data_IF_762291077282
#
_entry.id   IF_762291077282
#
_cell.length_a   1.000
_cell.length_b   1.000
_cell.length_c   1.000
_cell.angle_alpha   90.00
_cell.angle_beta   90.00
_cell.angle_gamma   90.00
#
_symmetry.space_group_name_H-M   'P 1'
#
loop_
_entity.id
_entity.type
_entity.pdbx_description
1 polymer ?
#
# COMPACT_ATOMS: atom_id res chain seq x y z
N UNK A 1 -16.53 -6.24 14.09
CA UNK A 1 -15.29 -5.33 14.10
C UNK A 1 -14.06 -5.88 13.66
N UNK A 2 -13.58 -4.91 13.02
CA UNK A 2 -12.66 -5.60 11.55
C UNK A 2 -11.31 -5.05 12.43
N UNK A 3 -10.42 -5.67 13.34
CA UNK A 3 -8.95 -5.19 14.05
C UNK A 3 -8.08 -4.74 13.18
N UNK A 4 -7.23 -3.73 12.78
CA UNK A 4 -6.52 -3.15 12.01
C UNK A 4 -4.86 -3.99 12.17
N UNK A 5 -5.14 -5.14 11.37
CA UNK A 5 -3.60 -6.08 11.00
C UNK A 5 -3.04 -5.12 10.38
N UNK A 6 -2.07 -4.56 11.05
CA UNK A 6 -0.99 -4.15 10.46
C UNK A 6 0.11 -5.72 10.06
N UNK A 7 -0.26 -5.99 8.44
CA UNK A 7 0.52 -6.78 7.97
C UNK A 7 1.92 -6.50 8.17
N UNK A 8 2.82 -7.04 8.58
CA UNK A 8 4.56 -7.10 8.52
C UNK A 8 4.74 -7.21 7.17
N UNK A 9 4.51 -6.79 6.06
CA UNK A 9 4.58 -6.71 4.79
C UNK A 9 6.15 -5.85 4.80
N UNK A 10 7.63 -6.64 3.65
CA UNK A 10 8.27 -6.74 3.81
C UNK A 10 9.59 -4.98 3.51
N UNK A 11 9.77 -5.07 4.38
CA UNK A 11 10.86 -3.20 4.26
C UNK A 11 12.04 -3.46 3.34
N UNK A 12 11.80 -2.77 2.36
CA UNK A 12 12.62 -2.51 1.27
C UNK A 12 12.41 -0.80 0.65
N UNK A 13 12.59 -0.22 0.65
CA UNK A 13 12.75 0.99 0.39
C UNK A 13 13.35 2.64 1.26
N UNK A 14 14.58 2.60 0.44
CA UNK A 14 15.79 3.27 0.72
C UNK A 14 15.44 4.13 2.26
N UNK A 15 16.32 4.26 3.43
CA UNK A 15 16.44 4.94 4.33
C UNK A 15 17.26 6.06 3.92
N UNK A 16 15.99 7.19 3.61
CA UNK A 16 17.05 8.72 3.61
C UNK A 16 16.83 8.86 5.09
N UNK A 17 18.49 8.45 5.89
CA UNK A 17 18.78 8.77 7.26
C UNK A 17 19.14 10.15 7.24
N UNK A 18 18.18 10.96 7.68
CA UNK A 18 18.30 12.60 8.23
C UNK A 18 18.23 12.54 10.08
N UNK A 19 19.04 12.32 10.72
CA UNK A 19 19.05 12.43 12.35
C UNK A 19 18.01 13.51 12.88
N UNK A 20 16.66 12.95 13.23
CA UNK A 20 16.43 13.94 14.56
C UNK A 20 16.69 13.64 15.66
N UNK A 21 17.85 13.44 15.96
CA UNK A 21 18.50 13.16 17.12
C UNK A 21 19.69 14.02 17.49
N UNK A 22 19.05 15.35 17.47
CA UNK A 22 20.03 16.51 18.25
C UNK A 22 19.05 17.34 19.08
N UNK A 23 17.92 17.17 19.41
CA UNK A 23 16.57 18.37 19.87
C UNK A 23 16.44 18.57 21.25
N UNK A 24 17.64 18.21 22.26
CA UNK A 24 17.42 18.21 24.13
C UNK A 24 18.59 18.55 24.68
N UNK A 25 19.46 18.51 23.96
CA UNK A 25 21.00 18.84 24.69
C UNK A 25 21.36 20.28 24.89
N UNK A 26 20.84 21.07 26.05
CA UNK A 26 21.49 22.33 26.45
C UNK A 26 20.73 23.78 26.47
N UNK A 27 19.66 23.58 26.61
CA UNK A 27 18.91 25.44 27.15
C UNK A 27 19.48 26.47 28.17
N UNK A 28 21.11 25.73 28.94
CA UNK A 28 21.23 26.17 29.91
C UNK A 28 22.57 26.90 29.79
N UNK A 29 22.69 27.15 28.96
CA UNK A 29 23.88 28.24 28.79
C UNK A 29 23.96 29.37 27.88
N UNK A 30 22.93 30.10 27.15
CA UNK A 30 22.95 31.12 26.17
C UNK A 30 21.78 31.92 26.75
N UNK A 31 21.54 32.62 27.79
CA UNK A 31 20.41 33.69 27.83
C UNK A 31 19.73 34.88 26.61
N UNK A 32 19.64 34.23 25.59
CA UNK A 32 18.60 35.88 25.09
C UNK A 32 17.39 35.00 24.05
N UNK A 33 17.59 33.98 23.42
CA UNK A 33 16.42 33.15 22.98
C UNK A 33 15.15 32.27 22.95
N UNK A 34 14.51 32.82 24.50
CA UNK A 34 13.61 32.22 25.02
C UNK A 34 12.59 31.59 23.84
N UNK A 35 11.39 30.78 24.08
CA UNK A 35 10.16 30.92 23.38
C UNK A 35 9.15 31.66 23.61
N UNK A 36 8.45 31.91 22.93
CA UNK A 36 6.80 33.38 23.40
C UNK A 36 5.76 31.87 23.01
N UNK A 37 5.46 30.96 24.61
CA UNK A 37 4.54 30.12 23.89
C UNK A 37 3.30 30.73 23.64
N UNK A 38 2.53 32.17 23.78
CA UNK A 38 1.67 32.65 23.47
C UNK A 38 1.82 33.13 21.87
N UNK A 39 2.70 33.51 21.53
CA UNK A 39 2.82 33.24 20.05
C UNK A 39 2.01 32.39 19.08
N UNK A 40 1.27 32.05 18.35
CA UNK A 40 0.97 31.10 17.81
C UNK A 40 1.72 30.34 16.90
N UNK A 41 1.38 28.70 16.40
CA UNK A 41 2.67 28.52 15.35
C UNK A 41 1.94 28.10 14.53
N UNK A 42 2.29 27.79 12.75
CA UNK A 42 2.06 27.63 11.71
C UNK A 42 2.13 26.63 11.33
N UNK A 43 1.46 25.40 11.32
CA UNK A 43 1.63 24.43 10.74
C UNK A 43 1.63 24.08 9.56
N UNK A 44 2.70 23.76 8.25
CA UNK A 44 1.89 23.53 6.60
C UNK A 44 2.75 21.80 6.84
N UNK A 45 1.40 21.36 6.22
CA UNK A 45 1.63 19.84 5.93
C UNK A 45 1.68 19.95 4.26
N UNK A 46 3.13 19.31 3.87
CA UNK A 46 3.17 19.26 2.42
C UNK A 46 3.59 17.60 1.52
N UNK A 47 3.00 17.65 0.45
CA UNK A 47 3.19 16.56 0.06
C UNK A 47 4.90 16.76 -0.63
N UNK A 48 5.88 15.32 -0.88
CA UNK A 48 7.27 15.48 -0.99
C UNK A 48 6.77 15.84 -2.82
N UNK A 49 8.11 16.44 -2.82
CA UNK A 49 8.40 17.23 -4.18
C UNK A 49 9.25 16.57 -5.41
N UNK A 50 8.87 16.48 -6.62
CA UNK A 50 10.01 15.50 -7.27
C UNK A 50 10.14 14.40 -6.87
N UNK A 51 9.07 13.67 -6.26
CA UNK A 51 8.98 11.80 -6.37
C UNK A 51 8.20 11.61 -7.83
N UNK A 52 7.75 10.65 -7.97
CA UNK A 52 7.25 9.88 -9.37
C UNK A 52 5.40 9.88 -8.61
N UNK A 53 5.24 9.93 -7.30
CA UNK A 53 3.63 10.05 -7.17
C UNK A 53 3.39 11.56 -6.64
N UNK A 54 4.15 12.08 -7.21
CA UNK A 54 3.35 13.98 -6.39
C UNK A 54 2.62 14.20 -6.97
N UNK A 55 2.56 14.16 -8.51
CA UNK A 55 1.51 15.05 -9.18
C UNK A 55 -0.24 13.91 -8.60
N UNK A 56 0.19 12.57 -8.59
CA UNK A 56 -0.56 11.83 -8.37
C UNK A 56 -1.37 11.97 -6.74
N UNK A 57 -0.44 12.45 -6.06
CA UNK A 57 -0.86 13.07 -4.34
C UNK A 57 -1.72 14.44 -4.42
N UNK A 58 -1.45 15.22 -5.15
CA UNK A 58 -1.42 16.24 -5.91
C UNK A 58 -2.56 16.29 -5.94
N UNK A 59 -3.82 15.59 -6.32
CA UNK A 59 -4.31 15.39 -7.20
C UNK A 59 -5.22 14.59 -6.26
N UNK A 60 -5.43 14.09 -4.89
CA UNK A 60 -6.21 14.14 -3.96
C UNK A 60 -6.37 14.76 -2.83
N UNK A 61 -7.20 14.33 -2.22
CA UNK A 61 -7.48 15.42 -1.06
C UNK A 61 -7.24 14.13 -0.05
N UNK A 62 -6.56 15.10 1.09
CA UNK A 62 -5.57 13.87 2.26
C UNK A 62 -6.16 14.36 3.72
N UNK A 63 -6.36 14.06 4.31
CA UNK A 63 -6.80 14.31 5.78
C UNK A 63 -5.69 13.59 6.59
N UNK A 64 -5.18 14.72 7.43
CA UNK A 64 -4.65 14.43 8.73
C UNK A 64 -5.16 14.93 10.01
N UNK A 65 -4.85 13.68 10.84
CA UNK A 65 -5.03 13.82 12.15
C UNK A 65 -3.89 14.46 13.15
N UNK A 66 -4.07 15.38 14.05
CA UNK A 66 -3.32 15.76 14.86
C UNK A 66 -3.69 15.78 16.06
N UNK A 67 -2.72 15.30 16.64
CA UNK A 67 -2.46 15.30 18.30
C UNK A 67 -1.46 15.90 19.24
N UNK A 68 -2.03 16.80 19.75
CA UNK A 68 -0.85 17.31 20.78
C UNK A 68 -0.28 16.48 22.19
N UNK A 69 0.90 16.16 21.55
CA UNK A 69 1.57 15.13 22.45
C UNK A 69 2.00 15.84 24.04
N UNK A 70 2.58 17.33 24.23
CA UNK A 70 3.06 17.93 24.92
C UNK A 70 3.33 19.29 24.54
N UNK A 71 2.81 20.07 25.85
CA UNK A 71 2.79 21.34 26.01
C UNK A 71 4.34 22.19 25.95
N UNK A 72 5.07 23.35 25.92
CA UNK A 72 5.99 23.42 25.86
C UNK A 72 5.77 24.96 26.40
N UNK A 73 7.15 25.61 27.25
CA UNK A 73 6.89 26.62 28.48
C UNK A 73 7.87 27.71 27.40
N UNK A 74 8.01 28.95 28.10
CA UNK A 74 9.27 29.90 27.88
C UNK A 74 10.54 29.42 27.95
N UNK A 75 11.27 28.32 28.71
CA UNK A 75 12.34 27.40 28.49
C UNK A 75 12.45 26.92 27.92
N UNK A 76 11.63 26.52 27.41
CA UNK A 76 11.91 25.03 26.16
C UNK A 76 11.77 23.75 27.18
N UNK A 77 10.90 23.70 28.29
CA UNK A 77 10.62 22.78 28.89
C UNK A 77 9.30 21.71 28.41
N UNK A 78 9.51 20.78 28.05
CA UNK A 78 7.93 20.05 27.51
C UNK A 78 7.24 19.55 28.61
N UNK A 79 6.05 19.13 28.38
CA UNK A 79 5.12 18.63 29.47
C UNK A 79 4.11 17.99 28.85
N UNK A 80 4.02 16.18 28.98
CA UNK A 80 3.16 15.59 27.99
C UNK A 80 1.92 15.54 28.67
N UNK A 81 1.11 15.49 27.68
CA UNK A 81 -0.65 15.52 28.32
C UNK A 81 -0.98 14.11 28.00
N UNK A 82 -1.99 14.56 29.16
CA UNK A 82 -3.07 13.13 29.77
C UNK A 82 -2.51 11.59 29.46
N UNK A 83 -2.93 11.79 27.81
CA UNK A 83 -2.99 10.19 26.66
C UNK A 83 -1.27 9.91 26.46
N UNK A 84 -0.17 11.04 26.77
CA UNK A 84 1.01 10.85 26.18
C UNK A 84 1.67 10.71 27.07
N UNK A 85 1.38 10.76 28.80
CA UNK A 85 2.62 10.69 29.58
C UNK A 85 3.25 9.73 29.87
N UNK A 86 2.66 8.46 29.25
CA UNK A 86 3.43 7.23 29.10
C UNK A 86 4.49 7.64 27.83
N UNK A 87 4.50 8.10 26.90
CA UNK A 87 5.54 8.40 26.24
C UNK A 87 7.12 8.56 26.68
N UNK A 88 7.38 9.57 28.10
CA UNK A 88 8.37 10.00 28.22
C UNK A 88 9.55 10.28 27.57
N UNK A 89 9.11 11.55 27.03
CA UNK A 89 9.66 12.38 25.96
C UNK A 89 11.11 12.65 26.50
N UNK A 90 11.76 12.63 27.66
CA UNK A 90 12.57 12.19 28.25
C UNK A 90 13.50 11.68 28.41
N UNK A 91 13.23 10.48 27.68
CA UNK A 91 13.85 9.17 27.33
C UNK A 91 14.27 9.72 25.82
N UNK A 92 13.86 10.20 24.97
CA UNK A 92 14.57 10.65 23.68
C UNK A 92 15.70 11.70 23.90
N UNK A 93 15.10 12.61 25.38
CA UNK A 93 16.41 13.72 25.11
C UNK A 93 18.07 12.86 25.45
N UNK A 94 17.33 12.10 26.34
CA UNK A 94 18.71 10.84 27.34
C UNK A 94 19.77 10.30 25.89
N UNK A 95 18.60 10.07 25.15
CA UNK A 95 19.37 9.08 23.57
C UNK A 95 18.98 7.96 24.47
N UNK A 96 17.86 7.51 25.38
CA UNK A 96 17.45 5.90 25.64
C UNK A 96 16.90 5.61 24.38
N UNK A 97 15.85 5.94 23.37
CA UNK A 97 15.02 6.05 22.05
C UNK A 97 15.39 6.81 21.38
N UNK A 98 15.19 5.94 20.21
CA UNK A 98 15.10 7.45 19.07
C UNK A 98 13.66 8.29 18.44
N UNK A 99 13.82 8.78 18.04
CA UNK A 99 12.13 9.80 17.24
C UNK A 99 11.70 9.03 16.85
N UNK A 100 11.87 8.23 15.78
CA UNK A 100 11.56 6.98 15.41
C UNK A 100 10.69 5.93 16.20
N UNK A 101 11.67 5.31 17.22
CA UNK A 101 10.37 4.52 18.53
C UNK A 101 9.67 5.62 19.16
N UNK A 102 10.24 6.44 19.08
CA UNK A 102 9.16 7.43 20.08
C UNK A 102 7.51 7.92 19.41
N UNK A 103 8.11 8.19 17.56
CA UNK A 103 6.85 8.59 17.08
C UNK A 103 6.44 7.27 16.81
N UNK A 104 7.05 6.11 16.70
CA UNK A 104 6.10 4.86 16.50
C UNK A 104 4.69 4.74 17.70
N UNK A 105 5.86 4.97 19.10
CA UNK A 105 4.77 4.72 20.57
C UNK A 105 3.81 5.60 20.60
N UNK A 106 4.09 6.76 19.87
CA UNK A 106 2.91 7.59 20.11
C UNK A 106 1.58 7.33 18.97
N UNK A 107 1.95 7.20 17.89
CA UNK A 107 1.43 6.63 16.88
C UNK A 107 0.17 5.34 17.67
N UNK A 108 0.85 4.44 18.43
CA UNK A 108 0.12 3.31 19.01
C UNK A 108 -0.64 3.62 20.18
N UNK A 109 -0.81 4.84 21.10
CA UNK A 109 -1.49 5.40 21.86
C UNK A 109 -2.54 6.32 21.59
N UNK A 110 -2.35 6.88 20.36
CA UNK A 110 -3.36 7.60 19.36
C UNK A 110 -4.40 6.99 19.04
N UNK A 111 -4.14 5.68 18.28
CA UNK A 111 -4.67 4.87 17.80
C UNK A 111 -6.42 4.74 17.89
N UNK A 112 -7.07 5.04 19.16
CA UNK A 112 -8.21 4.67 19.77
C UNK A 112 -8.78 6.42 20.41
N UNK A 113 -8.16 7.19 20.01
CA UNK A 113 -7.93 8.55 20.26
C UNK A 113 -8.50 9.69 19.67
N UNK A 114 -9.48 10.51 19.92
CA UNK A 114 -9.99 11.94 19.10
C UNK A 114 -8.58 12.64 18.80
N UNK A 115 -8.57 13.03 17.62
CA UNK A 115 -7.89 14.21 17.54
C UNK A 115 -7.83 15.10 18.48
N UNK A 116 -7.02 16.22 18.54
CA UNK A 116 -6.96 17.23 19.16
C UNK A 116 -7.56 18.15 17.88
N UNK A 117 -7.06 18.13 16.51
CA UNK A 117 -7.89 18.89 15.51
C UNK A 117 -7.46 17.72 14.37
N UNK A 118 -8.29 17.84 13.43
CA UNK A 118 -7.71 17.83 11.63
C UNK A 118 -7.31 18.84 10.55
N UNK A 119 -6.39 18.56 9.68
CA UNK A 119 -5.95 19.50 8.37
C UNK A 119 -6.51 18.73 6.89
N UNK A 120 -7.08 19.23 6.17
CA UNK A 120 -7.07 18.96 4.48
C UNK A 120 -6.16 19.68 4.33
N UNK A 121 -5.60 18.50 3.90
CA UNK A 121 -4.46 18.87 2.48
C UNK A 121 -5.07 18.49 0.61
N UNK A 122 -5.14 19.86 0.18
CA UNK A 122 -5.52 19.31 -0.98
C UNK A 122 -4.43 20.06 -1.84
N UNK A 123 -4.37 19.86 -3.40
CA UNK A 123 -3.05 20.56 -4.04
C UNK A 123 -1.73 20.78 -3.36
N UNK A 124 -1.29 19.69 -2.83
CA UNK A 124 -0.53 19.12 -2.26
C UNK A 124 -0.09 19.69 -1.06
N UNK A 125 -0.66 20.80 -0.32
CA UNK A 125 -0.53 21.49 0.55
C UNK A 125 -2.02 21.73 1.91
N UNK A 126 -1.93 21.52 2.87
CA UNK A 126 -2.61 21.98 4.46
C UNK A 126 -1.65 22.34 5.16
N UNK A 127 -2.31 23.86 5.65
CA UNK A 127 -2.30 24.50 6.69
C UNK A 127 -3.45 24.63 8.08
N UNK A 128 -2.15 24.56 9.36
CA UNK A 128 -3.24 24.76 10.78
C UNK A 128 -2.36 25.75 11.70
N UNK A 129 -2.74 26.63 12.20
CA UNK A 129 -2.62 27.29 13.25
C UNK A 129 -2.69 26.60 14.77
N UNK A 130 -1.73 26.50 15.61
CA UNK A 130 -1.62 25.33 16.54
C UNK A 130 -0.94 26.40 17.65
N UNK A 131 -0.57 26.05 19.34
CA UNK A 131 0.04 26.14 19.74
C UNK A 131 1.27 25.89 20.29
N UNK A 132 2.20 26.59 21.02
CA UNK A 132 3.72 26.09 20.90
C UNK A 132 3.45 24.67 21.60
N UNK A 133 4.22 23.32 21.51
CA UNK A 133 3.85 22.27 21.51
C UNK A 133 4.79 20.96 20.41
N UNK A 134 4.88 19.91 20.79
CA UNK A 134 4.97 18.65 19.84
C UNK A 134 3.55 17.95 19.99
N UNK A 135 3.51 17.81 18.57
CA UNK A 135 2.32 16.89 17.71
C UNK A 135 2.84 16.12 17.41
N UNK A 136 1.68 15.02 17.35
CA UNK A 136 1.72 14.01 16.36
C UNK A 136 0.84 14.31 15.46
N UNK A 137 1.56 13.99 14.08
CA UNK A 137 0.77 14.20 13.05
C UNK A 137 0.45 12.92 12.31
N UNK A 138 -0.69 12.07 11.87
CA UNK A 138 -1.34 10.90 11.02
C UNK A 138 -2.35 11.01 10.00
N UNK A 139 -1.43 11.06 9.10
CA UNK A 139 -2.17 11.25 7.80
C UNK A 139 -2.91 9.43 7.79
N UNK A 140 -4.30 9.88 7.05
CA UNK A 140 -5.43 8.82 6.63
C UNK A 140 -4.92 7.68 5.56
N UNK A 141 -4.84 6.40 5.19
CA UNK A 141 -4.66 5.92 4.28
C UNK A 141 -5.97 6.79 3.09
N UNK A 142 -4.90 6.73 2.17
CA UNK A 142 -5.45 7.15 0.69
C UNK A 142 -5.33 6.41 -0.54
N UNK A 143 -6.40 5.91 -1.42
CA UNK A 143 -6.28 5.25 -2.26
C UNK A 143 -6.66 5.75 -3.98
N UNK A 144 -6.22 5.42 -5.03
CA UNK A 144 -6.41 5.73 -6.22
C UNK A 144 -6.95 4.25 -6.87
N UNK A 145 -6.86 4.64 -8.32
CA UNK A 145 -7.35 3.45 -9.04
C UNK A 145 -6.62 2.23 -8.93
N UNK A 146 -5.33 2.42 -8.88
CA UNK A 146 -4.21 1.79 -8.94
C UNK A 146 -3.29 1.58 -8.04
N UNK A 147 -3.08 2.58 -7.11
CA UNK A 147 -1.91 2.48 -5.97
C UNK A 147 -3.13 2.84 -4.51
N UNK A 148 -2.48 2.37 -3.47
CA UNK A 148 -2.78 2.59 -1.84
C UNK A 148 -1.44 3.40 -1.48
N UNK A 149 -1.49 4.50 -0.54
CA UNK A 149 -0.69 5.17 0.16
C UNK A 149 -1.36 5.20 1.62
N UNK A 150 0.19 4.77 2.10
CA UNK A 150 -0.03 4.98 3.55
C UNK A 150 1.18 6.16 3.76
N UNK A 151 0.74 6.74 5.20
CA UNK A 151 1.69 7.78 5.63
C UNK A 151 2.57 7.66 6.99
N UNK A 152 4.00 7.57 7.13
CA UNK A 152 4.71 7.09 7.96
C UNK A 152 4.00 8.91 9.30
N UNK A 153 3.62 8.44 10.35
CA UNK A 153 3.06 9.20 11.24
C UNK A 153 4.49 10.23 11.56
N UNK A 154 4.72 11.69 12.16
CA UNK A 154 5.53 12.22 11.95
C UNK A 154 5.31 12.69 13.74
N UNK A 155 6.26 13.41 14.32
CA UNK A 155 6.21 13.76 15.60
C UNK A 155 7.14 15.52 15.39
N UNK A 156 6.28 16.77 15.49
CA UNK A 156 6.70 17.77 14.71
C UNK A 156 6.97 18.84 16.61
N UNK A 157 7.79 19.53 16.55
CA UNK A 157 7.90 20.08 17.43
C UNK A 157 7.77 21.75 16.92
N UNK A 158 6.29 22.64 17.66
CA UNK A 158 6.47 23.74 17.37
C UNK A 158 6.43 24.33 18.81
N UNK A 159 7.49 25.81 18.13
CA UNK A 159 8.04 26.33 17.25
C UNK A 159 9.23 25.15 16.79
N UNK A 160 9.74 25.09 15.77
CA UNK A 160 11.31 24.70 15.60
C UNK A 160 12.10 25.50 15.65
N UNK A 161 13.46 25.01 15.73
CA UNK A 161 14.69 25.81 15.55
C UNK A 161 15.53 25.13 14.99
N UNK A 162 16.40 25.21 13.77
CA UNK A 162 17.55 24.96 12.77
C UNK A 162 18.70 24.81 13.59
N UNK A 163 18.88 25.36 14.70
CA UNK A 163 20.51 25.41 15.58
C UNK A 163 20.29 23.33 16.11
N UNK A 164 18.98 23.02 16.28
CA UNK A 164 18.94 21.77 16.66
C UNK A 164 19.05 20.65 15.51
N UNK A 165 19.17 21.24 13.98
CA UNK A 165 19.32 19.94 12.85
C UNK A 165 20.53 20.38 12.20
N UNK A 166 21.55 21.29 12.50
CA UNK A 166 22.35 21.66 11.82
C UNK A 166 23.45 22.41 12.59
N UNK A 167 24.71 21.99 12.83
CA UNK A 167 25.81 22.33 13.35
C UNK A 167 26.27 24.04 12.98
N UNK A 168 26.21 25.39 13.75
CA UNK A 168 26.35 26.14 13.23
C UNK A 168 25.29 27.10 12.92
N UNK A 169 24.28 26.38 12.70
CA UNK A 169 22.83 27.15 12.35
C UNK A 169 22.72 28.41 13.57
N UNK A 170 22.24 29.47 12.89
CA UNK A 170 21.63 30.67 14.09
C UNK A 170 20.42 29.66 15.31
N UNK A 171 20.38 29.99 16.45
CA UNK A 171 20.10 29.71 17.09
C UNK A 171 18.41 30.74 17.50
N UNK A 172 17.73 30.80 16.32
CA UNK A 172 16.24 31.44 16.25
C UNK A 172 15.01 30.82 16.08
N UNK A 173 14.09 30.49 16.77
CA UNK A 173 12.88 30.10 16.86
C UNK A 173 12.14 30.23 15.52
N UNK A 174 11.30 29.30 15.14
CA UNK A 174 10.85 29.26 13.93
C UNK A 174 9.11 29.08 14.41
N UNK A 175 8.24 29.82 13.97
CA UNK A 175 7.12 29.50 14.09
C UNK A 175 6.03 29.16 13.15
N UNK A 176 6.46 29.02 12.08
CA UNK A 176 6.33 28.65 10.92
C UNK A 176 6.82 27.47 10.31
N UNK A 177 6.26 26.29 10.85
CA UNK A 177 6.72 24.90 10.51
C UNK A 177 6.68 24.34 9.46
N UNK A 178 7.20 24.08 8.31
CA UNK A 178 6.60 23.10 7.08
C UNK A 178 7.02 21.49 7.62
N UNK A 179 6.08 20.58 7.71
CA UNK A 179 6.51 18.98 7.87
C UNK A 179 5.77 18.38 6.53
N UNK A 180 7.64 17.49 5.63
CA UNK A 180 7.02 16.83 4.72
C UNK A 180 5.91 15.87 5.09
N UNK A 181 5.01 15.30 4.50
CA UNK A 181 4.86 13.77 4.72
C UNK A 181 5.26 12.95 4.32
N UNK A 182 5.31 11.77 4.38
CA UNK A 182 5.81 10.12 4.12
C UNK A 182 4.94 9.07 3.42
N UNK A 183 5.15 9.31 2.36
CA UNK A 183 4.19 8.58 1.74
C UNK A 183 4.59 7.07 1.26
N UNK A 184 4.70 6.16 1.67
CA UNK A 184 4.23 4.67 1.37
C UNK A 184 3.21 4.00 -0.02
N UNK A 185 4.13 3.90 -0.78
CA UNK A 185 3.03 3.79 -2.06
C UNK A 185 3.32 2.02 -2.30
N UNK A 186 2.14 1.12 -2.42
CA UNK A 186 1.88 0.17 -2.95
C UNK A 186 0.72 0.03 -4.40
N UNK A 187 1.33 -1.29 -5.03
CA UNK A 187 0.19 -1.39 -5.93
C UNK A 187 -1.15 -1.82 -5.54
N UNK A 188 -2.25 -1.63 -5.64
CA UNK A 188 -3.54 -2.37 -5.70
C UNK A 188 -3.67 -3.83 -6.88
N UNK A 189 -4.76 -4.62 -6.36
CA UNK A 189 -4.63 -5.81 -7.08
C UNK A 189 -5.78 -5.95 -7.51
N UNK A 190 -6.58 -6.81 -8.29
CA UNK A 190 -7.25 -7.11 -9.06
C UNK A 190 -7.38 -8.53 -9.84
N UNK A 191 -8.49 -9.39 -9.80
CA UNK A 191 -8.34 -10.58 -10.82
C UNK A 191 -9.20 -10.63 -11.82
N UNK A 192 -8.48 -12.11 -12.68
CA UNK A 192 -9.23 -12.00 -13.74
C UNK A 192 -10.09 -13.40 -13.20
N UNK A 193 -11.52 -13.48 -14.45
CA UNK A 193 -11.95 -14.75 -13.86
C UNK A 193 -12.05 -15.46 -15.78
N UNK A 194 -11.36 -16.83 -16.17
CA UNK A 194 -11.21 -16.37 -17.41
C UNK A 194 -12.21 -17.95 -17.70
N UNK A 195 -13.73 -17.44 -18.17
CA UNK A 195 -14.77 -18.25 -17.99
C UNK A 195 -15.07 -19.12 -19.77
N UNK A 196 -14.85 -20.38 -19.38
CA UNK A 196 -14.89 -21.45 -20.73
C UNK A 196 -16.41 -22.20 -20.47
N UNK A 197 -16.55 -21.73 -21.67
CA UNK A 197 -18.06 -22.41 -22.42
C UNK A 197 -17.83 -24.19 -23.29
N UNK A 198 -18.42 -24.76 -23.36
CA UNK A 198 -18.20 -25.97 -23.68
C UNK A 198 -19.98 -26.48 -24.82
N UNK A 199 -20.02 -26.14 -25.63
CA UNK A 199 -21.67 -26.20 -26.27
C UNK A 199 -22.00 -27.77 -26.37
N UNK A 200 -20.87 -28.17 -26.64
CA UNK A 200 -21.45 -29.75 -26.93
C UNK A 200 -19.81 -30.72 -26.49
N UNK A 201 -20.37 -31.88 -26.28
CA UNK A 201 -19.52 -32.79 -25.30
C UNK A 201 -19.83 -33.75 -25.48
N UNK A 202 -18.54 -34.90 -25.50
CA UNK A 202 -18.22 -36.25 -26.54
C UNK A 202 -17.93 -37.23 -24.87
N UNK A 203 -19.32 -37.47 -24.36
CA UNK A 203 -18.83 -38.37 -23.12
C UNK A 203 -18.10 -39.74 -23.19
N UNK A 204 -18.14 -40.24 -24.97
CA UNK A 204 -17.06 -41.38 -24.90
C UNK A 204 -15.64 -40.94 -24.78
N UNK A 205 -15.02 -39.61 -24.79
CA UNK A 205 -13.86 -39.25 -25.15
C UNK A 205 -13.46 -39.23 -23.56
N UNK A 206 -14.21 -38.63 -22.97
CA UNK A 206 -13.70 -38.86 -20.94
C UNK A 206 -13.61 -37.08 -21.11
N UNK A 207 -12.90 -36.87 -19.78
CA UNK A 207 -12.55 -35.27 -19.49
C UNK A 207 -11.44 -34.32 -20.62
N UNK A 208 -11.92 -33.45 -20.57
CA UNK A 208 -10.90 -32.81 -22.32
C UNK A 208 -10.74 -31.17 -20.92
N UNK A 209 -9.34 -31.28 -21.29
CA UNK A 209 -8.54 -29.79 -20.73
C UNK A 209 -8.45 -28.94 -22.07
N UNK A 210 -9.23 -27.70 -21.48
CA UNK A 210 -8.17 -26.30 -21.93
C UNK A 210 -7.12 -25.39 -21.66
N UNK A 211 -6.79 -24.97 -22.06
CA UNK A 211 -5.12 -24.27 -21.79
C UNK A 211 -5.04 -22.84 -21.75
N UNK A 212 -5.42 -22.00 -21.18
CA UNK A 212 -5.00 -20.68 -21.29
C UNK A 212 -3.86 -19.83 -20.78
N UNK A 213 -3.28 -19.39 -21.78
CA UNK A 213 -1.71 -18.02 -21.36
C UNK A 213 -2.31 -16.92 -21.15
N UNK A 214 -1.97 -16.24 -20.02
CA UNK A 214 -2.20 -14.89 -19.66
C UNK A 214 -0.65 -13.89 -19.04
N UNK A 215 -1.10 -13.20 -20.33
CA UNK A 215 0.28 -11.78 -19.99
C UNK A 215 -0.46 -10.76 -19.70
N UNK A 216 -0.22 -10.03 -18.46
CA UNK A 216 -0.64 -8.31 -18.49
C UNK A 216 1.11 -7.63 -18.32
N UNK A 217 0.91 -6.38 -19.32
CA UNK A 217 1.75 -5.08 -18.99
C UNK A 217 1.35 -3.92 -18.47
N UNK A 218 2.10 -3.19 -17.82
CA UNK A 218 1.84 -2.13 -17.24
C UNK A 218 1.76 -1.06 -18.24
N UNK A 219 1.77 0.16 -18.17
CA UNK A 219 1.16 1.38 -19.18
C UNK A 219 2.57 1.92 -19.96
N UNK A 220 3.49 1.07 -19.72
CA UNK A 220 4.80 1.18 -20.14
C UNK A 220 5.13 -0.08 -20.73
N UNK A 221 4.49 -1.09 -20.73
CA UNK A 221 4.27 -2.07 -22.24
C UNK A 221 5.21 -2.90 -21.13
N UNK A 222 5.46 -2.66 -19.80
CA UNK A 222 6.89 -4.20 -19.19
C UNK A 222 5.48 -5.12 -18.66
N UNK A 223 5.30 -6.51 -18.85
CA UNK A 223 5.43 -7.71 -18.46
C UNK A 223 5.56 -7.71 -17.17
N UNK A 224 4.03 -7.23 -16.11
CA UNK A 224 3.98 -7.57 -14.98
C UNK A 224 3.43 -8.69 -13.83
N UNK A 225 2.51 -9.41 -15.08
CA UNK A 225 2.05 -10.76 -14.79
C UNK A 225 2.27 -11.68 -15.92
N UNK A 226 2.43 -12.93 -15.65
CA UNK A 226 2.54 -13.76 -16.37
C UNK A 226 2.49 -15.34 -15.72
N UNK A 227 1.27 -16.39 -16.47
CA UNK A 227 0.11 -17.46 -15.92
C UNK A 227 0.24 -18.15 -16.66
N UNK A 228 -0.33 -19.42 -16.55
CA UNK A 228 -0.74 -20.34 -17.34
C UNK A 228 -2.34 -21.17 -16.45
N UNK A 229 -3.68 -20.61 -17.05
CA UNK A 229 -4.58 -22.00 -16.33
C UNK A 229 -5.06 -22.84 -17.11
N UNK A 230 -5.76 -23.77 -16.34
CA UNK A 230 -6.68 -24.85 -17.03
C UNK A 230 -8.02 -25.15 -16.63
N UNK A 231 -8.90 -25.29 -17.65
CA UNK A 231 -10.27 -25.84 -16.99
C UNK A 231 -10.06 -27.06 -17.86
N UNK A 232 -10.77 -27.90 -17.14
CA UNK A 232 -11.09 -29.60 -17.25
C UNK A 232 -12.60 -30.14 -16.78
N UNK A 233 -13.36 -29.91 -18.47
CA UNK A 233 -14.38 -30.41 -18.84
C UNK A 233 -14.95 -31.98 -18.69
N UNK A 234 -16.16 -32.36 -17.72
CA UNK A 234 -16.58 -33.51 -18.12
C UNK A 234 -17.68 -33.58 -18.70
N UNK A 235 -18.38 -32.74 -18.80
CA UNK A 235 -19.78 -32.83 -19.73
C UNK A 235 -19.68 -31.22 -20.39
N UNK A 236 -20.57 -30.84 -21.16
CA UNK A 236 -21.26 -29.64 -21.51
C UNK A 236 -21.33 -28.19 -20.81
N UNK A 237 -21.44 -27.46 -20.95
CA UNK A 237 -21.61 -26.05 -20.21
C UNK A 237 -20.48 -25.09 -20.02
N UNK A 238 -20.37 -24.43 -18.93
CA UNK A 238 -19.77 -23.92 -18.29
C UNK A 238 -18.58 -23.86 -17.05
N UNK A 239 -17.39 -23.84 -17.01
CA UNK A 239 -16.16 -23.71 -16.10
C UNK A 239 -15.74 -22.30 -16.09
N UNK A 240 -15.14 -21.85 -14.99
CA UNK A 240 -14.21 -20.87 -14.93
C UNK A 240 -12.98 -21.54 -13.99
N UNK A 241 -11.62 -20.36 -14.54
CA UNK A 241 -10.52 -20.41 -13.95
C UNK A 241 -10.42 -18.88 -13.32
N UNK A 242 -9.71 -18.22 -12.33
CA UNK A 242 -9.30 -17.48 -11.75
C UNK A 242 -7.97 -17.33 -11.59
N UNK A 243 -7.31 -15.81 -12.19
CA UNK A 243 -5.96 -15.56 -11.96
C UNK A 243 -6.21 -14.37 -11.14
N UNK A 244 -5.43 -14.43 -9.92
CA UNK A 244 -5.53 -13.54 -8.89
C UNK A 244 -4.30 -12.80 -8.80
N UNK A 245 -4.23 -11.92 -8.30
CA UNK A 245 -3.48 -10.80 -7.87
C UNK A 245 -2.81 -10.15 -8.71
N UNK A 246 -3.52 -9.42 -9.79
CA UNK A 246 -2.70 -9.01 -11.12
C UNK A 246 -2.64 -7.30 -11.05
N UNK A 247 -1.91 -6.90 -11.17
CA UNK A 247 -1.77 -5.36 -10.44
C UNK A 247 -2.83 -4.69 -11.48
N UNK A 248 -3.54 -3.83 -10.63
CA UNK A 248 -4.68 -2.92 -10.95
C UNK A 248 -3.79 -1.60 -12.10
N UNK A 249 -5.12 -1.73 -13.39
CA UNK A 249 -4.57 -1.07 -14.46
C UNK A 249 -3.68 -1.35 -15.51
N UNK A 250 -3.11 -3.12 -15.02
CA UNK A 250 -2.64 -3.98 -15.98
C UNK A 250 -3.73 -4.49 -17.45
N UNK A 251 -3.01 -3.79 -18.41
CA UNK A 251 -3.82 -4.98 -19.93
C UNK A 251 -3.15 -5.97 -19.73
N UNK A 252 -4.28 -6.67 -19.77
CA UNK A 252 -4.30 -8.63 -19.46
C UNK A 252 -4.75 -8.66 -21.02
N UNK A 253 -3.77 -9.50 -21.86
CA UNK A 253 -4.01 -10.44 -22.47
C UNK A 253 -4.33 -12.12 -22.24
N UNK A 254 -5.18 -12.62 -22.76
CA UNK A 254 -5.54 -13.79 -22.83
C UNK A 254 -5.36 -14.60 -24.59
N UNK A 255 -4.96 -15.68 -23.95
CA UNK A 255 -4.86 -16.83 -25.40
C UNK A 255 -5.27 -18.10 -24.81
N UNK A 256 -5.99 -18.77 -25.45
CA UNK A 256 -6.49 -20.07 -25.58
C UNK A 256 -5.18 -20.81 -26.64
N UNK A 257 -4.23 -21.55 -25.48
CA UNK A 257 -3.07 -22.12 -26.23
C UNK A 257 -3.80 -23.08 -26.54
N UNK A 258 -4.38 -23.93 -25.94
CA UNK A 258 -4.93 -25.30 -25.79
C UNK A 258 -6.33 -25.79 -25.98
N UNK A 259 -7.00 -26.25 -26.90
CA UNK A 259 -8.50 -26.23 -27.41
C UNK A 259 -8.81 -27.49 -27.09
N UNK A 260 -7.98 -28.04 -26.35
CA UNK A 260 -8.50 -29.96 -26.28
C UNK A 260 -8.41 -30.49 -27.29
N UNK A 261 -7.76 -31.74 -27.00
CA UNK A 261 -8.11 -32.88 -28.43
C UNK A 261 -9.46 -33.25 -28.71
N UNK A 262 -10.22 -33.19 -29.74
CA UNK A 262 -11.29 -33.27 -30.01
C UNK A 262 -12.01 -32.37 -30.62
N UNK A 263 -11.45 -30.96 -29.80
CA UNK A 263 -12.25 -29.60 -29.73
C UNK A 263 -11.98 -28.50 -30.73
N UNK A 264 -12.46 -27.76 -30.74
CA UNK A 264 -11.92 -26.56 -31.46
C UNK A 264 -12.39 -25.40 -31.04
N UNK A 265 -11.92 -24.12 -31.17
CA UNK A 265 -12.02 -23.21 -30.69
C UNK A 265 -13.12 -21.97 -32.00
N UNK A 266 -14.58 -21.80 -30.95
CA UNK A 266 -15.38 -20.81 -31.77
C UNK A 266 -15.40 -19.01 -31.27
N UNK A 267 -14.88 -18.94 -30.20
CA UNK A 267 -14.54 -17.56 -30.34
C UNK A 267 -13.15 -16.83 -30.60
N UNK A 268 -13.01 -15.29 -30.44
CA UNK A 268 -11.62 -15.15 -31.18
C UNK A 268 -10.48 -15.92 -30.09
N UNK A 269 -9.31 -16.26 -30.39
CA UNK A 269 -8.36 -17.01 -30.35
C UNK A 269 -7.56 -16.03 -28.90
N UNK A 270 -7.84 -14.57 -28.71
CA UNK A 270 -7.38 -13.73 -28.10
C UNK A 270 -8.55 -12.42 -27.39
N UNK A 271 -8.17 -12.81 -25.36
CA UNK A 271 -9.47 -12.00 -25.53
C UNK A 271 -8.62 -10.84 -24.39
N UNK A 272 -8.89 -9.52 -24.47
CA UNK A 272 -8.59 -8.21 -23.75
C UNK A 272 -9.09 -7.58 -22.69
N UNK A 273 -8.28 -7.52 -21.64
CA UNK A 273 -9.07 -6.88 -20.21
C UNK A 273 -8.64 -5.70 -19.53
N UNK A 274 -8.60 -4.92 -18.99
CA UNK A 274 -8.17 -4.01 -18.19
C UNK A 274 -8.45 -4.48 -16.55
N UNK A 275 -7.04 -4.87 -15.60
CA UNK A 275 -8.06 -5.01 -14.35
C UNK A 275 -7.94 -3.56 -13.38
N UNK A 276 -9.16 -3.77 -12.75
CA UNK A 276 -9.56 -2.92 -11.80
C UNK A 276 -9.25 -3.58 -10.56
N UNK A 277 -8.80 -2.62 -9.60
CA UNK A 277 -8.64 -3.10 -8.23
C UNK A 277 -10.09 -4.09 -7.32
N UNK A 278 -9.42 -4.93 -6.67
CA UNK A 278 -10.62 -5.25 -6.16
C UNK A 278 -11.59 -5.72 -6.44
N UNK A 279 -11.30 -5.89 -7.73
CA UNK A 279 -12.68 -6.60 -8.91
C UNK A 279 -12.38 -7.41 -9.57
N UNK A 280 -13.01 -8.62 -9.99
CA UNK A 280 -12.83 -9.63 -10.69
C UNK A 280 -13.56 -9.48 -12.09
N UNK A 281 -12.39 -9.31 -12.91
CA UNK A 281 -12.83 -8.66 -14.54
C UNK A 281 -12.88 -10.42 -15.48
N UNK A 282 -13.99 -10.42 -16.11
CA UNK A 282 -13.97 -11.47 -16.79
C UNK A 282 -13.89 -11.85 -18.18
N UNK A 283 -13.16 -12.60 -18.78
CA UNK A 283 -13.10 -12.63 -20.40
C UNK A 283 -13.75 -14.23 -20.55
N UNK A 284 -14.27 -14.69 -22.13
CA UNK A 284 -15.05 -15.74 -22.18
C UNK A 284 -14.02 -16.67 -23.36
N UNK A 285 -13.97 -17.92 -23.58
CA UNK A 285 -14.00 -18.43 -24.87
C UNK A 285 -14.41 -19.27 -24.84
N UNK A 286 -15.08 -20.09 -25.97
CA UNK A 286 -16.24 -20.85 -26.35
C UNK A 286 -15.39 -21.55 -27.05
N UNK A 287 -15.62 -22.95 -26.76
CA UNK A 287 -15.55 -24.23 -27.96
C UNK A 287 -16.25 -25.02 -28.05
N UNK A 288 -16.53 -25.32 -29.70
CA UNK A 288 -17.08 -26.73 -30.07
C UNK A 288 -16.49 -28.19 -29.95
N UNK A 289 -17.06 -29.39 -29.72
CA UNK A 289 -16.61 -30.79 -30.48
C UNK A 289 -16.57 -30.44 -31.80
N UNK A 290 -15.50 -31.18 -32.42
CA UNK A 290 -15.31 -31.71 -33.64
C UNK A 290 -14.85 -32.75 -34.35
N UNK A 291 -15.88 -33.34 -33.77
CA UNK A 291 -16.01 -34.83 -34.56
C UNK A 291 -14.72 -35.52 -34.27
N UNK A 292 -13.30 -34.92 -33.94
CA UNK A 292 -12.27 -35.97 -33.49
C UNK A 292 -12.79 -37.13 -32.62
N UNK A 293 -11.84 -38.29 -32.39
CA UNK A 293 -11.92 -39.00 -32.09
C UNK A 293 -10.15 -39.43 -31.15
N UNK A 294 -9.63 -38.19 -30.69
CA UNK A 294 -9.06 -38.18 -30.19
C UNK A 294 -9.06 -38.04 -28.88
N UNK A 295 -8.67 -38.56 -27.57
CA UNK A 295 -8.90 -38.40 -25.95
C UNK A 295 -7.44 -37.91 -25.68
N UNK A 296 -7.87 -36.31 -24.42
CA UNK A 296 -6.49 -35.27 -24.32
C UNK A 296 -6.93 -34.92 -23.01
N UNK A 297 -6.12 -35.24 -22.28
CA UNK A 297 -6.47 -34.84 -20.47
C UNK A 297 -5.21 -33.88 -19.99
N UNK A 298 -5.61 -32.98 -19.27
CA UNK A 298 -4.12 -32.02 -18.23
C UNK A 298 -3.76 -32.39 -17.26
N UNK A 299 -2.42 -32.32 -17.10
CA UNK A 299 -2.37 -32.12 -15.39
C UNK A 299 -2.05 -31.01 -15.04
N UNK A 300 -2.04 -30.19 -14.00
CA UNK A 300 -1.86 -29.34 -14.00
C UNK A 300 -1.25 -29.29 -12.13
N UNK A 301 0.17 -28.49 -12.45
CA UNK A 301 1.16 -28.56 -11.40
C UNK A 301 1.04 -27.40 -10.46
N UNK A 302 0.85 -27.64 -9.53
CA UNK A 302 1.25 -26.00 -8.72
C UNK A 302 2.57 -25.81 -7.54
N UNK A 303 3.54 -24.88 -7.94
CA UNK A 303 4.85 -24.82 -7.16
C UNK A 303 4.50 -23.81 -6.16
N UNK A 304 4.72 -23.76 -4.81
CA UNK A 304 4.88 -22.94 -3.83
C UNK A 304 6.04 -22.81 -3.59
N UNK A 305 6.89 -21.85 -2.89
CA UNK A 305 7.75 -21.75 -2.36
C UNK A 305 7.88 -21.21 -0.93
N UNK A 306 8.95 -21.86 -0.12
CA UNK A 306 8.44 -21.83 0.97
C UNK A 306 10.00 -21.39 1.89
N UNK A 307 10.45 -20.62 2.59
CA UNK A 307 11.52 -19.98 3.07
C UNK A 307 12.25 -21.01 3.72
N UNK A 308 11.70 -21.82 4.57
CA UNK A 308 11.95 -23.12 5.36
C UNK A 308 12.00 -24.58 4.47
N UNK A 309 11.21 -24.30 3.88
CA UNK A 309 11.06 -26.35 3.27
C UNK A 309 11.38 -25.93 1.51
N UNK A 310 11.59 -24.66 1.32
CA UNK A 310 11.95 -24.51 -0.30
C UNK A 310 10.60 -24.76 -0.89
N UNK A 311 11.20 -25.36 -2.52
CA UNK A 311 9.90 -25.51 -3.21
C UNK A 311 8.99 -26.54 -3.01
N UNK A 312 8.15 -26.37 -2.79
CA UNK A 312 6.81 -27.58 -2.41
C UNK A 312 6.06 -27.52 -3.78
N UNK A 313 5.32 -28.99 -3.64
CA UNK A 313 4.55 -29.14 -5.31
C UNK A 313 3.60 -29.86 -4.88
N UNK A 314 2.57 -29.39 -5.49
CA UNK A 314 1.43 -29.83 -5.15
C UNK A 314 0.38 -30.25 -6.28
N UNK A 315 -0.22 -31.49 -6.81
CA UNK A 315 -1.01 -31.98 -7.96
C UNK A 315 -2.26 -31.21 -8.15
N UNK A 316 -2.56 -30.45 -8.83
CA UNK A 316 -4.55 -29.82 -9.26
C UNK A 316 -4.66 -30.82 -10.07
N UNK A 317 -6.18 -31.06 -9.88
CA UNK A 317 -7.03 -31.50 -11.19
C UNK A 317 -7.05 -30.46 -12.04
N UNK A 318 -6.87 -29.17 -12.01
CA UNK A 318 -7.19 -28.13 -12.77
C UNK A 318 -6.70 -27.05 -11.76
N UNK A 319 -6.84 -25.63 -12.72
CA UNK A 319 -7.19 -24.24 -12.15
C UNK A 319 -8.86 -23.49 -11.90
N UNK A 320 -10.09 -25.13 -12.10
CA UNK A 320 -11.20 -24.53 -12.08
C UNK A 320 -12.00 -24.15 -10.85
N UNK A 321 -12.41 -23.19 -10.91
CA UNK A 321 -13.24 -22.75 -9.43
C UNK A 321 -14.39 -23.76 -9.23
N UNK A 322 -13.71 -24.56 -7.88
CA UNK A 322 -15.10 -25.33 -7.68
C UNK A 322 -16.30 -24.60 -7.21
N UNK A 323 -17.57 -25.38 -7.83
CA UNK A 323 -18.39 -25.40 -7.29
C UNK A 323 -18.42 -25.90 -5.84
N UNK A 324 -19.00 -25.46 -4.84
CA UNK A 324 -19.68 -25.36 -3.46
C UNK A 324 -20.50 -26.29 -3.08
#
# INVERSE_FOLDING_TARGET
>A
MKKLKIKKGYIAGLLTLFLAAAGLHVASAYATNVIDPAEPCTLTLSVPKGEEYTEELNGMELHAKIYQVATVDAAGEYSETSEFKSLSLKDAVNGDVTWEEMTAKAAELASDKTPDTECTITDGTGEKELNSGIYLVVVETASTGFYEYNFNPGLIALPDNQAFHSAGAENKWIYEVTANLKPERSPRYGSLLIQKNLDNYNETMKEVTFVFSIEAVDENGNTVYSNVVSTTHSSAGTKAAIADHIPAGAKVTVTEVYSGAGYRLVSEPQQTAEISADEIVTVEFDNTYDHGLNPGYGVTNHFDYDEDEGWQWTQLPDNSVKEE
#
